data_IF_856385318283
#
_entry.id   IF_856385318283
#
_cell.length_a   1.000
_cell.length_b   1.000
_cell.length_c   1.000
_cell.angle_alpha   90.00
_cell.angle_beta   90.00
_cell.angle_gamma   90.00
#
_symmetry.space_group_name_H-M   'P 1'
#
loop_
_entity.id
_entity.type
_entity.pdbx_description
1 polymer ?
#
# COMPACT_ATOMS: atom_id res chain seq x y z
N UNK A 1 -4.73 -15.94 7.81
CA UNK A 1 -4.58 -16.07 6.61
C UNK A 1 -5.43 -16.96 6.07
N UNK A 2 -6.47 -16.60 5.81
CA UNK A 2 -7.62 -17.94 5.37
C UNK A 2 -6.64 -18.97 4.41
N UNK A 3 -6.70 -20.15 4.37
CA UNK A 3 -6.38 -21.06 3.33
C UNK A 3 -7.34 -21.21 2.40
N UNK A 4 -7.26 -21.28 1.19
CA UNK A 4 -7.95 -21.80 -0.07
C UNK A 4 -8.57 -22.73 -0.16
N UNK A 5 -9.86 -23.52 -0.17
CA UNK A 5 -10.69 -24.27 -0.42
C UNK A 5 -10.59 -25.19 -1.69
N UNK A 6 -10.39 -23.78 -2.62
CA UNK A 6 -10.12 -24.53 -4.46
C UNK A 6 -9.43 -23.41 -5.19
N UNK A 7 -9.02 -23.75 -6.43
CA UNK A 7 -9.05 -22.58 -7.02
C UNK A 7 -7.46 -22.08 -7.14
N UNK A 8 -7.17 -21.09 -8.01
CA UNK A 8 -5.18 -21.02 -7.61
C UNK A 8 -5.52 -19.50 -7.58
N UNK A 9 -4.01 -18.88 -7.27
CA UNK A 9 -3.58 -17.67 -6.82
C UNK A 9 -2.52 -17.48 -7.57
N UNK A 10 -2.86 -16.22 -8.29
CA UNK A 10 -1.45 -15.76 -9.20
C UNK A 10 -0.86 -14.63 -9.16
N UNK A 11 0.21 -14.70 -9.02
CA UNK A 11 0.46 -12.80 -8.67
C UNK A 11 1.71 -12.48 -9.63
N UNK A 12 1.50 -11.32 -9.99
CA UNK A 12 2.59 -11.29 -11.14
C UNK A 12 2.70 -12.12 -12.09
N UNK A 13 2.22 -13.16 -12.61
CA UNK A 13 2.55 -14.40 -13.61
C UNK A 13 3.03 -15.50 -12.81
N UNK A 14 3.37 -15.27 -11.33
CA UNK A 14 3.23 -16.44 -10.75
C UNK A 14 2.53 -17.20 -9.68
N UNK A 15 2.76 -18.52 -9.55
CA UNK A 15 1.66 -19.01 -8.52
C UNK A 15 2.20 -18.91 -7.40
N UNK A 16 1.36 -18.38 -6.75
CA UNK A 16 1.58 -17.94 -5.14
C UNK A 16 0.31 -18.60 -4.43
N UNK A 17 0.11 -19.85 -4.61
CA UNK A 17 -1.42 -20.66 -3.81
C UNK A 17 -0.42 -21.08 -2.76
N UNK A 18 -0.96 -20.87 -1.54
CA UNK A 18 -0.17 -21.20 -0.04
C UNK A 18 0.86 -20.40 0.26
N UNK A 19 1.42 -19.80 -0.42
CA UNK A 19 2.49 -19.24 0.00
C UNK A 19 2.29 -18.65 0.92
N UNK A 20 3.59 -17.76 1.61
CA UNK A 20 3.44 -17.32 2.96
C UNK A 20 3.77 -15.72 2.54
N UNK A 21 3.21 -14.92 3.50
CA UNK A 21 2.80 -13.47 3.68
C UNK A 21 4.44 -12.75 3.12
N UNK A 22 5.22 -13.11 3.76
CA UNK A 22 6.76 -12.70 3.02
C UNK A 22 7.20 -13.36 1.82
N UNK A 23 6.70 -14.66 1.31
CA UNK A 23 6.99 -14.91 0.37
C UNK A 23 6.26 -14.21 -1.30
N UNK A 24 5.41 -14.23 -0.78
CA UNK A 24 4.38 -12.93 -1.34
C UNK A 24 4.82 -11.84 -1.98
N UNK A 25 5.53 -10.97 -0.52
CA UNK A 25 6.11 -10.08 -0.92
C UNK A 25 7.11 -9.68 -1.66
N UNK A 26 7.73 -10.83 -1.68
CA UNK A 26 8.82 -11.12 -2.32
C UNK A 26 8.70 -11.06 -3.98
N UNK A 27 7.82 -11.48 -4.51
CA UNK A 27 7.10 -10.87 -5.58
C UNK A 27 6.90 -9.77 -5.98
N UNK A 28 6.66 -8.93 -5.20
CA UNK A 28 6.28 -7.59 -5.44
C UNK A 28 5.37 -7.36 -4.84
N UNK A 29 4.07 -7.93 -4.37
CA UNK A 29 2.87 -7.20 -3.53
C UNK A 29 3.27 -6.95 -2.26
N UNK A 30 2.59 -6.41 -1.80
CA UNK A 30 2.65 -5.26 -0.67
C UNK A 30 1.22 -5.10 -0.38
N UNK A 31 0.63 -5.18 1.07
CA UNK A 31 -0.94 -5.18 1.59
C UNK A 31 -0.94 -3.81 2.61
N UNK A 32 -1.97 -2.82 2.95
CA UNK A 32 -1.80 -2.08 3.83
C UNK A 32 -2.80 -2.63 4.44
N UNK A 33 -3.16 -2.74 5.80
CA UNK A 33 -4.56 -2.74 6.45
C UNK A 33 -5.26 -1.92 7.00
N UNK A 34 -6.69 -2.14 7.19
CA UNK A 34 -7.83 -1.49 7.24
C UNK A 34 -7.32 -0.44 8.84
N UNK A 35 -6.70 -1.24 9.71
CA UNK A 35 -6.05 -0.58 10.65
C UNK A 35 -4.41 -0.28 10.74
N UNK A 36 -4.46 1.63 10.76
CA UNK A 36 -2.72 1.48 10.56
C UNK A 36 -1.86 0.87 11.54
N UNK A 37 -1.26 0.21 11.96
CA UNK A 37 -0.02 -0.19 13.06
C UNK A 37 1.62 0.59 12.71
N UNK A 38 1.24 1.75 13.22
CA UNK A 38 2.25 2.73 13.09
C UNK A 38 2.94 2.57 14.95
N UNK A 39 4.19 2.91 14.84
CA UNK A 39 4.87 2.95 16.23
C UNK A 39 4.62 3.94 16.53
N UNK A 40 3.87 4.54 17.70
CA UNK A 40 3.64 5.77 18.35
C UNK A 40 4.62 6.84 18.69
N UNK A 41 5.40 6.08 19.11
CA UNK A 41 6.76 6.21 19.90
C UNK A 41 7.75 6.76 18.47
N UNK A 42 7.70 6.62 17.41
CA UNK A 42 8.19 6.88 16.34
C UNK A 42 8.11 7.86 15.61
N UNK A 43 8.96 8.80 15.24
CA UNK A 43 8.54 9.71 13.87
C UNK A 43 8.34 8.68 12.92
N UNK A 44 7.66 9.78 12.09
CA UNK A 44 7.58 9.45 10.72
C UNK A 44 8.31 8.91 9.69
N UNK A 45 9.54 9.83 9.33
CA UNK A 45 10.85 8.92 9.18
C UNK A 45 11.22 7.90 9.70
N UNK A 46 11.58 7.48 10.93
CA UNK A 46 11.54 5.98 11.60
C UNK A 46 10.31 5.48 11.38
N UNK A 47 9.35 5.15 11.52
CA UNK A 47 8.10 4.06 11.44
C UNK A 47 8.74 3.91 9.72
N UNK A 48 8.98 4.88 8.36
CA UNK A 48 9.06 4.77 7.41
C UNK A 48 10.58 3.45 6.58
N UNK A 49 11.39 3.57 7.41
CA UNK A 49 12.48 2.85 7.98
C UNK A 49 12.43 1.21 8.53
N UNK A 50 11.19 1.16 9.15
CA UNK A 50 11.46 -0.30 9.53
C UNK A 50 10.93 -1.11 8.49
N UNK A 51 10.49 -1.04 7.11
CA UNK A 51 10.13 -2.05 6.73
C UNK A 51 11.37 -2.57 6.41
N UNK A 52 12.20 -3.85 6.42
CA UNK A 52 13.49 -4.02 5.94
C UNK A 52 13.50 -4.44 4.11
N UNK A 53 14.07 -3.62 2.97
CA UNK A 53 14.48 -3.92 1.93
C UNK A 53 15.16 -5.46 2.21
N UNK A 54 15.47 -6.31 1.46
CA UNK A 54 15.95 -7.55 1.71
C UNK A 54 16.70 -7.68 2.44
N UNK A 55 16.95 -7.28 3.61
CA UNK A 55 17.83 -7.24 5.06
C UNK A 55 17.88 -8.52 5.84
N UNK A 56 17.45 -10.07 5.86
CA UNK A 56 17.47 -11.24 6.30
C UNK A 56 18.57 -11.91 5.79
N UNK A 57 19.95 -11.43 5.92
CA UNK A 57 20.68 -12.54 5.71
C UNK A 57 20.90 -13.15 7.24
N UNK A 58 20.66 -14.51 7.55
CA UNK A 58 20.36 -15.30 9.00
C UNK A 58 21.94 -15.60 9.36
N UNK A 59 22.88 -14.60 8.83
CA UNK A 59 24.46 -14.94 9.47
C UNK A 59 24.49 -13.17 9.84
N UNK A 60 24.45 -13.37 11.39
CA UNK A 60 24.83 -11.98 11.97
C UNK A 60 26.77 -11.96 11.91
N UNK A 61 27.34 -12.93 11.85
CA UNK A 61 28.69 -13.32 11.56
C UNK A 61 29.01 -12.32 10.25
N UNK A 62 28.20 -12.91 8.95
CA UNK A 62 28.39 -11.65 7.36
C UNK A 62 27.74 -10.37 7.45
N UNK A 63 27.28 -10.30 8.85
CA UNK A 63 26.75 -8.37 9.20
C UNK A 63 27.52 -7.32 9.37
N UNK A 64 28.47 -8.18 10.47
CA UNK A 64 29.55 -7.63 10.97
C UNK A 64 31.40 -7.49 10.10
N UNK A 65 31.11 -8.39 8.71
CA UNK A 65 32.13 -7.81 7.77
C UNK A 65 31.70 -7.21 6.50
N UNK A 66 30.68 -6.79 6.36
CA UNK A 66 30.71 -5.75 5.43
C UNK A 66 30.63 -3.96 5.92
N UNK A 67 31.60 -3.76 4.65
CA UNK A 67 31.88 -2.57 4.32
C UNK A 67 30.83 -2.11 3.74
N UNK A 68 29.53 -1.56 4.09
CA UNK A 68 28.64 -1.20 3.23
C UNK A 68 26.94 -0.12 4.41
N UNK A 69 26.85 -1.12 5.21
CA UNK A 69 25.90 -0.42 6.17
C UNK A 69 25.66 0.86 6.02
N UNK A 70 26.21 2.06 5.99
CA UNK A 70 26.29 3.81 5.94
C UNK A 70 26.01 3.89 4.66
N UNK A 71 26.37 3.62 3.71
CA UNK A 71 25.87 4.03 2.02
C UNK A 71 24.41 3.25 2.30
N UNK A 72 24.03 2.18 2.37
CA UNK A 72 22.66 1.51 2.24
C UNK A 72 21.63 2.09 3.18
N UNK A 73 22.45 2.77 4.54
CA UNK A 73 21.19 3.69 5.46
C UNK A 73 21.08 4.96 4.67
N UNK A 74 21.91 5.88 4.71
CA UNK A 74 21.96 7.00 3.86
C UNK A 74 20.94 7.14 2.50
N UNK A 75 21.41 5.96 1.72
CA UNK A 75 20.11 6.12 0.74
C UNK A 75 18.87 5.50 0.68
N UNK A 76 18.26 4.46 2.23
CA UNK A 76 17.22 4.39 2.56
C UNK A 76 16.48 5.67 3.34
N UNK A 77 17.40 6.55 3.67
CA UNK A 77 16.53 7.80 4.40
C UNK A 77 16.22 8.57 3.35
N UNK A 78 17.37 8.63 2.18
CA UNK A 78 16.99 9.69 0.89
C UNK A 78 15.49 8.77 0.38
N UNK A 79 15.41 7.07 0.17
CA UNK A 79 13.99 6.53 -0.28
C UNK A 79 12.71 7.47 0.64
N UNK A 80 12.99 7.28 1.97
CA UNK A 80 11.89 7.69 2.73
C UNK A 80 11.69 9.63 2.71
N UNK A 81 12.71 10.36 2.32
CA UNK A 81 11.94 11.47 2.14
C UNK A 81 11.35 11.83 0.73
N UNK A 82 12.08 10.82 -0.26
CA UNK A 82 11.55 10.50 -1.66
C UNK A 82 9.55 10.12 -1.72
N UNK A 83 9.50 9.31 -0.28
CA UNK A 83 8.58 8.85 -0.45
C UNK A 83 7.29 9.90 0.32
N UNK A 84 7.79 10.59 0.89
CA UNK A 84 7.54 11.48 1.67
C UNK A 84 6.82 12.80 0.98
N UNK A 85 8.00 12.84 -0.43
CA UNK A 85 7.56 14.21 -1.41
C UNK A 85 6.33 13.59 -1.69
N UNK A 86 6.62 11.90 -2.12
CA UNK A 86 5.64 11.86 -3.52
C UNK A 86 4.00 11.96 -2.81
N UNK A 87 4.13 11.71 -1.59
CA UNK A 87 2.50 11.82 -0.89
C UNK A 87 3.07 13.09 -0.04
N UNK A 88 3.11 13.98 -0.70
CA UNK A 88 3.09 15.22 -0.14
C UNK A 88 3.33 15.95 1.45
N UNK A 89 3.60 15.04 2.25
CA UNK A 89 3.85 15.35 3.30
C UNK A 89 5.50 15.25 4.18
N UNK A 90 6.63 15.97 3.55
CA UNK A 90 7.41 16.01 3.57
C UNK A 90 7.86 16.62 5.13
N UNK A 91 7.02 17.78 5.29
CA UNK A 91 7.12 18.52 6.45
C UNK A 91 6.52 17.26 7.69
N UNK A 92 5.84 16.60 7.46
CA UNK A 92 5.78 15.51 8.72
C UNK A 92 7.15 14.58 9.33
N UNK A 93 8.00 14.67 8.36
CA UNK A 93 8.83 13.79 8.83
C UNK A 93 9.80 13.56 10.14
N UNK A 94 9.63 14.41 11.08
CA UNK A 94 9.85 14.87 11.71
C UNK A 94 8.81 14.80 13.46
N UNK A 95 7.49 14.61 12.71
CA UNK A 95 6.35 14.59 13.67
C UNK A 95 6.41 13.16 14.69
N UNK A 96 5.84 13.14 15.57
CA UNK A 96 5.85 11.90 16.05
C UNK A 96 4.61 10.65 15.49
N UNK A 97 4.42 9.92 15.20
CA UNK A 97 3.03 9.12 14.60
C UNK A 97 1.91 9.16 15.53
N UNK A 98 2.28 9.45 17.34
CA UNK A 98 1.21 9.74 17.83
C UNK A 98 0.39 10.68 17.71
N UNK A 99 0.78 12.30 17.13
CA UNK A 99 0.34 13.34 16.92
C UNK A 99 -0.33 13.11 15.60
N UNK A 100 -0.13 12.49 14.99
CA UNK A 100 -1.13 11.95 13.49
C UNK A 100 -2.21 12.15 13.39
N UNK A 101 -3.41 13.02 12.58
CA UNK A 101 -4.58 12.34 12.17
C UNK A 101 -4.74 11.06 11.63
N UNK A 102 -5.97 10.43 11.98
CA UNK A 102 -6.31 9.44 11.15
C UNK A 102 -5.99 9.52 9.41
N UNK A 103 -6.12 10.59 8.99
CA UNK A 103 -5.94 10.40 7.37
C UNK A 103 -4.45 11.07 7.28
N UNK A 104 -3.70 11.04 8.39
CA UNK A 104 -2.42 11.44 8.32
C UNK A 104 -1.50 10.02 8.57
N UNK A 105 -2.08 9.17 9.36
CA UNK A 105 -1.75 8.03 9.65
C UNK A 105 -1.68 7.13 8.40
N UNK A 106 -3.02 7.05 7.79
CA UNK A 106 -3.20 6.58 6.40
C UNK A 106 -2.14 6.75 5.44
N UNK A 107 -1.73 7.56 5.40
CA UNK A 107 -0.75 8.24 4.20
C UNK A 107 0.81 7.76 4.60
N UNK A 108 0.74 7.97 5.83
CA UNK A 108 1.88 7.13 6.38
C UNK A 108 2.10 5.38 6.01
N UNK A 109 1.55 4.79 6.85
CA UNK A 109 1.05 3.71 6.25
C UNK A 109 1.00 3.46 4.53
N UNK A 110 0.61 3.84 3.73
CA UNK A 110 0.84 3.85 2.39
C UNK A 110 2.26 4.36 1.80
N UNK A 111 3.06 4.90 2.73
CA UNK A 111 4.22 5.23 2.55
C UNK A 111 5.31 4.35 2.91
N UNK A 112 5.01 3.66 3.87
CA UNK A 112 5.82 2.00 4.61
C UNK A 112 5.33 1.06 3.86
N UNK A 113 3.85 0.77 3.53
CA UNK A 113 4.34 -0.13 2.17
C UNK A 113 4.77 0.24 0.84
N UNK A 114 5.26 1.58 0.34
CA UNK A 114 6.48 2.20 -0.66
C UNK A 114 7.30 1.78 -0.50
N UNK A 115 8.02 1.79 0.82
CA UNK A 115 9.31 1.23 1.04
C UNK A 115 9.60 0.48 1.25
N UNK A 116 8.66 -0.63 0.72
CA UNK A 116 9.14 -2.19 0.05
C UNK A 116 9.40 -2.39 -1.20
N UNK A 117 9.05 -1.35 -1.87
CA UNK A 117 9.38 -1.20 -3.90
C UNK A 117 8.77 -1.79 -4.19
N UNK A 118 7.26 -2.06 -4.10
CA UNK A 118 6.12 -3.02 -4.66
C UNK A 118 6.25 -2.67 -6.44
N UNK A 119 5.68 -3.88 -6.42
CA UNK A 119 5.13 -3.33 -8.29
C UNK A 119 3.72 -3.60 -7.94
N UNK A 120 3.19 -4.38 -6.90
CA UNK A 120 1.71 -4.11 -6.70
C UNK A 120 1.34 -3.89 -5.15
N UNK A 121 0.31 -2.87 -5.28
CA UNK A 121 -0.18 -2.65 -4.05
C UNK A 121 -1.45 -3.06 -4.14
N UNK A 122 -2.11 -3.65 -2.34
CA UNK A 122 -3.40 -4.06 -2.35
C UNK A 122 -3.22 -2.75 -0.91
N UNK A 123 -4.37 -1.76 -1.47
CA UNK A 123 -5.50 -0.86 -0.37
C UNK A 123 -6.85 -1.40 -0.05
N UNK A 124 -6.36 -1.83 1.84
CA UNK A 124 -7.62 -1.90 2.30
C UNK A 124 -8.39 -1.01 3.18
N UNK A 125 -9.49 -0.10 2.48
CA UNK A 125 -10.43 0.88 3.00
C UNK A 125 -9.01 2.26 3.21
N UNK A 126 -8.25 2.88 2.29
CA UNK A 126 -7.00 3.49 1.83
C UNK A 126 -7.54 4.85 3.02
N UNK A 127 -9.20 5.30 2.39
CA UNK A 127 -9.62 6.52 2.68
C UNK A 127 -10.55 6.49 4.11
N UNK A 128 -10.77 5.28 4.45
CA UNK A 128 -12.11 4.86 5.87
C UNK A 128 -11.59 6.04 6.80
N UNK A 129 -12.60 6.32 7.03
CA UNK A 129 -12.59 7.74 8.00
C UNK A 129 -11.73 9.20 7.86
N UNK A 130 -11.63 9.15 7.10
CA UNK A 130 -10.56 10.20 6.28
C UNK A 130 -11.61 11.11 5.57
N UNK A 131 -11.36 12.61 5.93
CA UNK A 131 -11.91 13.92 5.49
C UNK A 131 -11.95 14.24 3.88
N UNK A 132 -12.96 14.55 3.45
CA UNK A 132 -13.46 14.50 2.22
C UNK A 132 -12.13 14.85 1.36
N UNK A 133 -11.83 16.09 1.59
CA UNK A 133 -10.58 16.67 0.64
C UNK A 133 -9.25 15.91 0.84
N UNK A 134 -8.75 15.29 2.22
CA UNK A 134 -7.41 14.62 2.05
C UNK A 134 -7.95 13.07 1.59
N UNK A 135 -9.27 12.78 1.32
CA UNK A 135 -9.36 11.46 1.03
C UNK A 135 -8.79 11.47 -0.82
N UNK A 136 -9.57 12.87 -1.63
CA UNK A 136 -9.06 13.08 -2.10
C UNK A 136 -7.54 13.31 -3.05
N UNK A 137 -7.06 13.68 -1.89
CA UNK A 137 -5.56 14.02 -2.42
C UNK A 137 -4.81 12.94 -2.17
N UNK A 138 -5.30 11.67 -1.28
CA UNK A 138 -4.91 10.26 -1.15
C UNK A 138 -5.38 9.71 -2.60
N UNK A 139 -6.44 9.34 -3.39
CA UNK A 139 -6.33 9.28 -4.37
C UNK A 139 -5.80 9.49 -5.17
N UNK A 140 -5.79 10.89 -5.59
CA UNK A 140 -4.74 11.88 -6.40
C UNK A 140 -3.23 11.31 -6.60
N UNK A 141 -2.40 11.09 -5.33
CA UNK A 141 -1.08 10.40 -5.04
C UNK A 141 -1.09 8.77 -4.95
N UNK A 142 -2.06 8.08 -5.14
CA UNK A 142 -2.26 6.82 -5.54
C UNK A 142 -2.63 6.56 -7.10
N UNK A 143 -3.01 7.69 -7.78
CA UNK A 143 -2.80 7.42 -9.40
C UNK A 143 -1.88 7.86 -9.78
N UNK A 144 -0.96 9.01 -9.15
CA UNK A 144 0.32 9.61 -9.57
C UNK A 144 1.05 8.22 -9.61
N UNK A 145 1.21 7.80 -8.09
CA UNK A 145 2.28 6.26 -8.44
C UNK A 145 1.38 5.47 -9.46
N UNK A 146 0.54 4.47 -10.25
CA UNK A 146 0.02 4.15 -10.60
C UNK A 146 0.73 4.52 -11.89
N UNK A 147 0.82 5.99 -12.40
CA UNK A 147 1.09 6.58 -13.98
C UNK A 147 2.06 6.51 -14.29
N UNK A 148 2.87 7.32 -12.65
CA UNK A 148 4.41 7.65 -12.83
C UNK A 148 5.72 6.76 -12.45
N UNK A 149 4.86 5.71 -11.70
CA UNK A 149 6.24 4.42 -10.39
C UNK A 149 5.82 3.57 -11.35
N UNK A 150 4.26 3.14 -12.59
CA UNK A 150 3.97 2.21 -13.21
C UNK A 150 3.63 1.02 -12.06
N UNK A 151 2.77 1.29 -10.63
CA UNK A 151 2.87 -0.02 -9.74
C UNK A 151 1.38 0.25 -9.67
N UNK A 152 0.96 -1.51 -10.16
CA UNK A 152 -0.13 -1.41 -10.17
C UNK A 152 -0.77 -1.63 -8.74
N UNK A 153 -2.40 -1.20 -8.65
CA UNK A 153 -3.41 -1.45 -7.47
C UNK A 153 -4.86 -2.00 -7.32
N UNK A 154 -4.95 -2.84 -6.32
CA UNK A 154 -6.24 -2.93 -6.28
C UNK A 154 -6.63 -2.17 -4.80
N UNK A 155 -7.42 -1.64 -4.97
CA UNK A 155 -7.84 -1.04 -3.72
C UNK A 155 -9.33 -1.55 -3.56
N UNK A 156 -9.78 -1.72 -2.15
CA UNK A 156 -11.07 -2.30 -1.83
C UNK A 156 -11.63 -0.87 -1.15
N UNK A 157 -13.07 -0.75 -1.28
CA UNK A 157 -13.73 0.62 -0.96
C UNK A 157 -15.09 -0.18 -1.11
N UNK A 158 -15.79 1.00 -0.01
CA UNK A 158 -17.65 0.29 -0.28
C UNK A 158 -18.30 1.78 0.13
N UNK A 159 -17.31 2.56 -0.51
CA UNK A 159 -17.96 4.01 -0.98
C UNK A 159 -18.28 3.73 -2.72
N UNK A 160 -19.15 3.55 -3.10
CA UNK A 160 -19.53 3.41 -4.79
C UNK A 160 -19.66 4.85 -4.90
N UNK A 161 -19.97 5.81 -4.29
CA UNK A 161 -20.32 7.20 -5.11
C UNK A 161 -18.85 8.03 -5.30
N UNK A 162 -18.20 7.54 -4.22
CA UNK A 162 -16.59 8.02 -3.77
C UNK A 162 -16.00 7.09 -5.07
N UNK A 163 -16.08 5.84 -5.35
CA UNK A 163 -15.35 5.38 -6.58
C UNK A 163 -15.67 5.95 -7.92
N UNK A 164 -17.02 5.99 -8.26
CA UNK A 164 -17.32 5.87 -9.52
C UNK A 164 -17.12 7.20 -10.35
N UNK A 165 -16.50 8.45 -9.34
CA UNK A 165 -16.33 9.62 -9.54
C UNK A 165 -14.50 9.70 -9.40
N UNK A 166 -14.12 8.49 -9.40
CA UNK A 166 -12.38 8.56 -9.51
C UNK A 166 -12.48 7.79 -10.64
N UNK A 167 -10.57 7.98 -11.28
CA UNK A 167 -10.27 7.19 -12.35
C UNK A 167 -9.81 5.95 -12.31
N UNK A 168 -9.89 5.45 -12.08
CA UNK A 168 -9.89 3.96 -11.70
C UNK A 168 -9.96 3.39 -13.27
N UNK A 169 -9.16 1.77 -13.83
CA UNK A 169 -9.30 1.65 -14.89
C UNK A 169 -10.33 0.45 -14.55
N UNK A 170 -10.93 -0.08 -13.83
CA UNK A 170 -11.70 -1.35 -14.07
C UNK A 170 -12.41 -1.51 -12.36
N UNK A 171 -13.72 -1.75 -12.28
CA UNK A 171 -14.30 -1.94 -10.79
C UNK A 171 -14.81 -3.64 -10.56
N UNK A 172 -14.55 -4.33 -9.66
CA UNK A 172 -14.96 -5.50 -9.40
C UNK A 172 -15.81 -5.15 -7.85
N UNK A 173 -17.83 -5.51 -8.93
CA UNK A 173 -18.49 -5.57 -7.48
C UNK A 173 -18.49 -6.93 -6.75
N UNK A 174 -18.49 -6.78 -5.39
CA UNK A 174 -18.77 -8.20 -4.78
C UNK A 174 -19.64 -7.63 -3.69
N UNK A 175 -20.49 -8.65 -3.85
CA UNK A 175 -21.57 -9.27 -2.41
C UNK A 175 -21.40 -10.70 -1.92
N UNK A 176 -21.39 -10.74 -0.54
CA UNK A 176 -21.90 -11.75 -0.27
C UNK A 176 -20.59 -13.11 -0.68
N UNK A 177 -19.93 -12.77 -0.72
CA UNK A 177 -18.21 -13.39 -0.98
C UNK A 177 -18.04 -13.56 -2.84
N UNK A 178 -19.28 -13.38 -3.40
CA UNK A 178 -19.45 -13.65 -5.34
C UNK A 178 -19.04 -12.54 -5.94
N UNK A 179 -18.48 -12.01 -7.06
CA UNK A 179 -18.31 -11.38 -8.11
C UNK A 179 -20.22 -11.06 -8.71
N UNK A 180 -20.44 -10.19 -8.37
CA UNK A 180 -21.70 -9.80 -8.94
C UNK A 180 -21.81 -8.93 -10.24
N UNK A 181 -20.68 -7.91 -10.37
CA UNK A 181 -19.94 -7.51 -11.94
C UNK A 181 -18.76 -6.86 -11.71
N UNK A 182 -17.93 -6.81 -13.21
CA UNK A 182 -17.36 -6.14 -13.18
C UNK A 182 -16.89 -6.02 -14.53
N UNK A 183 -16.54 -4.48 -14.30
CA UNK A 183 -16.90 -3.67 -15.70
C UNK A 183 -15.75 -2.02 -15.35
N UNK A 184 -15.74 -1.32 -16.41
CA UNK A 184 -15.44 0.17 -16.40
C UNK A 184 -16.40 1.12 -15.20
N UNK A 185 -16.17 2.21 -14.87
CA UNK A 185 -16.81 3.28 -13.92
C UNK A 185 -17.93 3.55 -14.44
N UNK A 186 -18.01 3.03 -16.05
CA UNK A 186 -19.35 3.60 -16.84
C UNK A 186 -20.54 2.62 -16.75
N UNK A 187 -20.19 1.53 -17.09
CA UNK A 187 -20.49 0.27 -17.57
C UNK A 187 -21.00 0.00 -15.74
N UNK A 188 -20.82 -0.06 -14.28
CA UNK A 188 -21.15 -0.20 -13.37
C UNK A 188 -21.96 1.06 -13.47
N UNK A 189 -21.75 2.30 -13.17
CA UNK A 189 -22.79 3.34 -12.90
C UNK A 189 -23.99 2.81 -13.43
N UNK A 190 -23.77 2.56 -15.08
CA UNK A 190 -25.21 2.32 -15.85
C UNK A 190 -26.09 0.96 -14.85
N UNK A 191 -25.46 0.07 -14.52
CA UNK A 191 -25.84 -1.28 -14.27
C UNK A 191 -27.26 -0.90 -12.97
N UNK A 192 -28.15 -1.56 -13.09
CA UNK A 192 -29.56 -1.36 -12.25
C UNK A 192 -29.44 -2.86 -11.19
N UNK A 193 -28.38 -3.50 -10.95
CA UNK A 193 -27.95 -4.37 -9.93
C UNK A 193 -27.28 -4.04 -9.21
N UNK A 194 -26.49 -2.67 -9.20
CA UNK A 194 -25.62 -2.16 -8.46
C UNK A 194 -26.02 -0.58 -7.39
N UNK A 195 -27.11 -0.58 -8.11
CA UNK A 195 -27.90 1.09 -7.21
C UNK A 195 -29.46 0.34 -7.16
#
# INVERSE_FOLDING_TARGET
MLKLTSGKVEVLGQDATGMRPDQIQRLGLTRTFQHTWLWREMTVVENLLVPPRHQFQPNALLALLKPGTRESEAKRIQDAYEVLDLLEVPHMAHNLTSELSGGQSKLVDIGRALMSAPRFLLLDEPVAGVAGPLAERIFQNLRRLTTERGIGMLVIEHNMDFILRRDVDRIIVMNNGQVLMEGSPKEISESRDVI
#
